data_IF_237761422180
#
_entry.id   IF_237761422180
#
_cell.length_a   1.000
_cell.length_b   1.000
_cell.length_c   1.000
_cell.angle_alpha   90.00
_cell.angle_beta   90.00
_cell.angle_gamma   90.00
#
_symmetry.space_group_name_H-M   'P 1'
#
loop_
_entity.id
_entity.type
_entity.pdbx_description
1 polymer ?
#
# COMPACT_ATOMS: atom_id res chain seq x y z
N UNK A 1 6.85 -47.07 -40.59
CA UNK A 1 6.06 -45.84 -41.20
C UNK A 1 7.32 -44.87 -39.61
N UNK A 2 7.13 -43.73 -40.33
CA UNK A 2 7.99 -42.72 -39.66
C UNK A 2 9.09 -42.49 -38.63
N UNK A 3 10.16 -42.03 -38.93
CA UNK A 3 10.82 -40.93 -39.23
C UNK A 3 11.26 -40.47 -37.62
N UNK A 4 12.64 -40.02 -37.73
CA UNK A 4 13.29 -38.98 -37.27
C UNK A 4 13.18 -38.42 -35.89
N UNK A 5 14.22 -38.27 -34.97
CA UNK A 5 14.78 -36.92 -34.35
C UNK A 5 15.92 -37.37 -33.84
N UNK A 6 16.75 -36.80 -34.11
CA UNK A 6 18.23 -36.52 -32.92
C UNK A 6 17.81 -35.66 -32.09
N UNK A 7 18.10 -35.69 -30.77
CA UNK A 7 18.49 -33.96 -29.74
C UNK A 7 19.63 -33.55 -30.40
N UNK A 8 19.61 -32.00 -30.24
CA UNK A 8 20.67 -31.23 -30.45
C UNK A 8 21.59 -30.87 -28.89
N UNK A 9 22.55 -31.42 -28.47
CA UNK A 9 23.13 -30.36 -27.50
C UNK A 9 23.40 -29.01 -28.00
N UNK A 10 21.90 -28.46 -26.76
CA UNK A 10 21.91 -27.15 -26.64
C UNK A 10 22.64 -27.08 -25.24
N UNK A 11 23.64 -26.34 -25.60
CA UNK A 11 24.75 -25.83 -24.46
C UNK A 11 23.93 -24.93 -23.15
N UNK A 12 23.98 -25.40 -22.21
CA UNK A 12 23.29 -24.77 -21.27
C UNK A 12 24.00 -23.32 -20.79
N UNK A 13 22.94 -22.82 -20.08
CA UNK A 13 23.41 -21.03 -20.00
C UNK A 13 24.12 -21.82 -18.11
N UNK A 14 25.19 -21.20 -18.04
CA UNK A 14 25.98 -21.41 -17.08
C UNK A 14 25.62 -20.27 -15.90
N UNK A 15 25.12 -20.72 -15.50
CA UNK A 15 24.92 -19.57 -13.95
C UNK A 15 26.01 -19.09 -13.91
N UNK A 16 26.41 -17.46 -14.14
CA UNK A 16 27.01 -16.41 -13.27
C UNK A 16 26.89 -16.66 -11.95
N UNK A 17 27.47 -17.06 -11.61
CA UNK A 17 27.75 -16.95 -9.70
C UNK A 17 27.86 -15.34 -9.81
N UNK A 18 27.05 -14.32 -8.72
CA UNK A 18 26.92 -13.36 -9.09
C UNK A 18 28.15 -13.07 -7.73
N UNK A 19 28.70 -12.07 -8.27
CA UNK A 19 29.66 -11.51 -7.81
C UNK A 19 29.50 -10.59 -6.42
N UNK A 20 29.69 -11.36 -4.93
CA UNK A 20 28.79 -10.22 -3.83
C UNK A 20 29.44 -8.99 -3.40
N UNK A 21 30.81 -8.39 -4.58
CA UNK A 21 31.21 -7.22 -4.65
C UNK A 21 30.67 -6.36 -5.24
N UNK A 22 29.78 -6.67 -6.06
CA UNK A 22 29.32 -6.06 -7.41
C UNK A 22 28.24 -4.61 -6.66
N UNK A 23 28.32 -3.53 -6.79
CA UNK A 23 27.27 -2.60 -6.33
C UNK A 23 26.12 -2.98 -7.12
N UNK A 24 25.09 -2.59 -6.25
CA UNK A 24 23.44 -3.40 -7.11
C UNK A 24 23.08 -2.54 -8.36
N UNK A 25 23.17 -3.04 -9.39
CA UNK A 25 22.50 -2.56 -10.26
C UNK A 25 21.15 -1.82 -10.08
N UNK A 26 21.71 -0.60 -10.25
CA UNK A 26 20.39 0.61 -9.42
C UNK A 26 19.56 0.42 -11.40
N UNK A 27 18.52 -0.05 -10.90
CA UNK A 27 17.81 -0.09 -11.96
C UNK A 27 17.03 1.27 -12.29
N UNK A 28 16.94 2.20 -13.44
CA UNK A 28 16.12 3.37 -12.92
C UNK A 28 14.75 3.29 -13.37
N UNK A 29 14.08 3.42 -12.53
CA UNK A 29 12.75 3.66 -12.93
C UNK A 29 12.45 4.94 -13.40
N UNK A 30 11.80 4.98 -14.60
CA UNK A 30 11.36 6.19 -15.42
C UNK A 30 10.66 7.36 -14.62
N UNK A 31 11.48 8.18 -13.73
CA UNK A 31 11.01 9.40 -13.07
C UNK A 31 12.09 10.09 -13.90
N UNK A 32 11.00 11.53 -13.88
CA UNK A 32 11.80 12.67 -13.82
C UNK A 32 13.24 13.05 -13.02
N UNK A 33 13.72 13.20 -13.34
CA UNK A 33 15.47 13.62 -12.66
C UNK A 33 15.20 14.75 -12.01
N UNK A 34 14.16 15.45 -11.86
CA UNK A 34 14.19 16.98 -11.56
C UNK A 34 12.59 17.02 -10.72
N UNK A 35 12.14 15.52 -10.10
CA UNK A 35 11.29 15.45 -9.29
C UNK A 35 11.22 16.07 -7.85
N UNK A 36 10.54 16.90 -7.28
CA UNK A 36 11.10 17.75 -6.04
C UNK A 36 11.18 16.79 -5.02
N UNK A 37 12.33 17.11 -4.33
CA UNK A 37 13.16 16.19 -3.20
C UNK A 37 11.56 15.80 -1.92
N UNK A 38 10.63 17.08 -1.80
CA UNK A 38 9.75 17.00 -0.63
C UNK A 38 8.40 16.30 -1.10
N UNK A 39 8.33 16.45 -2.17
CA UNK A 39 7.21 15.10 -2.70
C UNK A 39 8.07 14.00 -2.92
N UNK A 40 8.81 13.53 -3.26
CA UNK A 40 9.65 12.02 -3.52
C UNK A 40 9.56 11.85 -2.59
N UNK A 41 9.96 12.31 -0.99
CA UNK A 41 9.67 11.91 0.38
C UNK A 41 8.41 11.61 0.95
N UNK A 42 7.68 12.31 0.90
CA UNK A 42 6.31 12.36 1.32
C UNK A 42 5.34 11.66 0.41
N UNK A 43 5.60 11.10 -0.53
CA UNK A 43 4.61 10.19 -1.08
C UNK A 43 5.76 8.99 -1.35
N UNK A 44 6.39 8.38 -1.31
CA UNK A 44 7.33 6.94 -1.15
C UNK A 44 6.93 6.74 0.56
N UNK A 45 7.38 7.66 1.50
CA UNK A 45 6.20 7.60 3.20
C UNK A 45 4.82 7.50 3.49
N UNK A 46 4.09 7.90 1.80
CA UNK A 46 2.83 7.67 2.15
C UNK A 46 2.27 6.10 1.40
N UNK A 47 3.19 5.96 0.75
CA UNK A 47 3.00 4.37 -0.57
C UNK A 47 3.31 3.11 0.72
N UNK A 48 3.95 3.43 1.64
CA UNK A 48 4.51 2.53 2.76
C UNK A 48 3.35 2.22 3.71
N UNK A 49 2.39 3.57 4.20
CA UNK A 49 1.37 3.20 4.76
C UNK A 49 0.45 2.93 3.88
N UNK A 50 -0.14 3.61 2.63
CA UNK A 50 -0.68 2.29 2.06
C UNK A 50 -0.79 0.68 1.82
N UNK A 51 0.56 0.33 1.72
CA UNK A 51 0.78 -0.69 1.25
C UNK A 51 0.44 -1.35 2.99
N UNK A 52 1.01 -1.23 4.21
CA UNK A 52 1.00 -1.63 5.51
C UNK A 52 -0.48 -1.88 6.21
N UNK A 53 -0.91 -0.23 5.19
CA UNK A 53 -2.85 -0.53 5.40
C UNK A 53 -3.61 -1.29 5.18
N UNK A 54 -3.27 -1.62 3.92
CA UNK A 54 -4.08 -2.33 3.22
C UNK A 54 -3.67 -3.85 3.57
N UNK A 55 -2.64 -4.05 3.68
CA UNK A 55 -2.68 -5.53 4.07
C UNK A 55 -3.44 -5.63 5.73
N UNK A 56 -3.00 -4.85 7.04
CA UNK A 56 -3.82 -5.20 7.99
C UNK A 56 -5.19 -5.11 8.09
N UNK A 57 -5.92 -3.98 7.16
CA UNK A 57 -7.33 -4.15 6.90
C UNK A 57 -7.72 -4.95 5.97
N UNK A 58 -7.07 -5.42 4.67
CA UNK A 58 -7.56 -6.66 4.06
C UNK A 58 -7.99 -8.28 5.21
N UNK A 59 -6.87 -8.34 6.13
CA UNK A 59 -6.94 -9.18 6.80
C UNK A 59 -8.37 -9.30 7.40
N UNK A 60 -8.32 -8.04 8.22
CA UNK A 60 -9.87 -7.75 9.19
C UNK A 60 -11.15 -7.77 7.84
N UNK A 61 -10.96 -7.31 7.08
CA UNK A 61 -11.72 -7.35 5.87
C UNK A 61 -12.61 -8.81 5.62
N UNK A 62 -11.54 -9.59 5.47
CA UNK A 62 -11.59 -10.97 5.04
C UNK A 62 -12.14 -12.31 6.19
N UNK A 63 -11.61 -11.58 7.53
CA UNK A 63 -11.83 -12.00 8.52
C UNK A 63 -13.57 -12.06 9.04
N UNK A 64 -14.51 -11.12 8.57
CA UNK A 64 -15.44 -10.68 8.44
C UNK A 64 -16.43 -11.34 7.40
N UNK A 65 -16.01 -11.60 6.24
CA UNK A 65 -16.11 -12.14 5.41
C UNK A 65 -16.75 -13.87 6.02
N UNK A 66 -15.86 -14.36 6.53
CA UNK A 66 -16.11 -15.50 6.86
C UNK A 66 -17.89 -16.50 7.22
N UNK A 67 -18.18 -15.01 7.76
CA UNK A 67 -19.45 -14.98 8.59
C UNK A 67 -20.64 -14.72 7.94
N UNK A 68 -21.93 -15.53 7.77
CA UNK A 68 -23.56 -14.67 7.35
C UNK A 68 -24.09 -13.86 8.00
N UNK A 69 -23.43 -13.10 9.10
CA UNK A 69 -23.49 -11.76 9.76
C UNK A 69 -22.37 -12.05 10.79
N UNK A 70 -21.40 -10.32 10.74
CA UNK A 70 -20.77 -10.12 11.27
C UNK A 70 -20.14 -10.82 12.86
N UNK A 71 -19.31 -11.22 13.41
CA UNK A 71 -19.21 -11.98 14.53
C UNK A 71 -17.60 -11.45 15.13
N UNK A 72 -17.74 -10.52 15.76
CA UNK A 72 -16.93 -9.62 16.64
C UNK A 72 -16.46 -10.75 18.10
N UNK A 73 -17.11 -11.63 18.52
CA UNK A 73 -16.70 -12.43 19.68
C UNK A 73 -16.08 -13.70 19.02
N UNK A 74 -15.85 -13.93 17.45
CA UNK A 74 -14.56 -14.89 17.23
C UNK A 74 -13.41 -13.95 17.61
N UNK A 75 -12.58 -15.16 18.02
CA UNK A 75 -11.19 -14.96 17.85
C UNK A 75 -10.63 -14.32 16.79
N UNK A 76 -10.16 -14.74 15.30
CA UNK A 76 -9.78 -14.61 14.84
C UNK A 76 -10.12 -13.00 13.95
N UNK A 77 -11.29 -12.93 14.06
CA UNK A 77 -12.05 -11.15 14.03
C UNK A 77 -11.24 -10.49 15.22
N UNK A 78 -11.65 -10.40 16.09
CA UNK A 78 -10.67 -9.71 17.78
C UNK A 78 -9.61 -9.42 17.53
N UNK A 79 -8.72 -10.57 17.02
CA UNK A 79 -7.24 -10.45 16.61
C UNK A 79 -7.12 -9.57 15.26
N UNK A 80 -7.68 -9.49 14.04
CA UNK A 80 -7.21 -8.83 12.72
C UNK A 80 -8.19 -7.50 13.08
N UNK A 81 -8.81 -7.54 14.21
CA UNK A 81 -9.48 -5.95 14.18
C UNK A 81 -8.34 -4.99 15.32
N UNK A 82 -7.95 -5.76 16.12
CA UNK A 82 -6.56 -5.06 16.95
C UNK A 82 -5.52 -4.69 16.02
N UNK A 83 -5.17 -5.66 14.61
CA UNK A 83 -3.88 -5.49 14.08
C UNK A 83 -4.23 -4.25 13.27
N UNK A 84 -5.76 -4.14 12.37
CA UNK A 84 -5.90 -3.29 11.93
C UNK A 84 -6.40 -2.05 11.87
N UNK A 85 -6.82 -2.02 13.51
CA UNK A 85 -6.72 -0.80 14.18
C UNK A 85 -5.62 -0.25 14.74
N UNK A 86 -4.59 -0.63 14.69
CA UNK A 86 -3.10 -0.31 15.22
C UNK A 86 -2.62 0.15 13.89
N UNK A 87 -2.62 -0.38 12.96
CA UNK A 87 -2.29 -0.05 11.17
C UNK A 87 -2.70 1.32 10.83
N UNK A 88 -4.27 1.30 11.02
CA UNK A 88 -4.62 2.48 10.90
C UNK A 88 -4.63 3.45 11.79
N UNK A 89 -4.38 3.38 12.97
CA UNK A 89 -3.70 4.63 13.58
C UNK A 89 -2.55 4.96 13.25
N UNK A 90 -1.58 3.90 13.48
CA UNK A 90 -0.40 4.33 12.81
C UNK A 90 -0.20 4.97 11.26
N UNK A 91 -0.76 4.27 10.19
CA UNK A 91 -1.10 5.03 8.58
C UNK A 91 -1.35 6.26 9.53
N UNK A 92 -2.58 6.78 10.18
CA UNK A 92 -3.30 8.10 9.29
C UNK A 92 -2.30 9.10 10.21
N UNK A 93 -1.36 8.43 11.07
CA UNK A 93 -0.66 9.85 11.72
C UNK A 93 0.95 9.81 11.23
N UNK A 94 1.07 8.75 10.20
CA UNK A 94 2.49 8.63 9.64
C UNK A 94 1.92 9.69 8.10
N UNK A 95 0.64 9.63 7.44
CA UNK A 95 -0.36 10.18 6.12
C UNK A 95 -0.35 11.27 6.99
N UNK A 96 -0.39 12.14 7.87
CA UNK A 96 -0.72 13.18 8.51
C UNK A 96 0.52 14.33 8.56
N UNK A 97 1.52 13.11 8.89
CA UNK A 97 3.24 14.09 9.11
C UNK A 97 3.95 13.93 7.31
N UNK A 98 3.21 12.88 6.54
CA UNK A 98 3.73 13.21 4.96
C UNK A 98 3.33 14.23 4.67
N UNK A 99 2.42 14.62 4.59
CA UNK A 99 1.29 15.46 4.31
C UNK A 99 1.66 16.91 4.78
N UNK A 100 2.62 17.03 5.83
CA UNK A 100 3.15 17.82 6.65
C UNK A 100 4.56 18.22 6.54
N UNK A 101 5.06 17.58 5.01
CA UNK A 101 6.18 17.67 4.65
C UNK A 101 6.54 19.21 4.12
N UNK A 102 8.23 20.10 4.71
CA UNK A 102 7.91 21.52 4.26
C UNK A 102 8.02 21.49 2.88
N UNK A 103 7.50 22.12 2.10
CA UNK A 103 8.12 22.32 0.60
C UNK A 103 7.13 21.66 -0.29
N UNK A 104 6.06 20.61 0.55
CA UNK A 104 5.13 20.09 -0.27
C UNK A 104 4.04 20.67 -1.08
N UNK A 105 3.51 20.49 -2.00
CA UNK A 105 2.94 21.04 -2.83
C UNK A 105 1.35 20.48 -2.18
N UNK A 106 0.48 21.76 -1.81
CA UNK A 106 -0.58 21.51 -1.31
C UNK A 106 -1.65 20.49 -2.20
N UNK A 107 -1.59 20.34 -3.79
CA UNK A 107 -1.89 19.48 -4.58
C UNK A 107 -1.80 18.03 -4.12
N UNK A 108 -0.61 17.81 -3.82
CA UNK A 108 -0.07 16.43 -2.93
C UNK A 108 -0.19 16.54 -1.43
N UNK A 109 -0.15 17.21 -0.61
CA UNK A 109 -0.51 17.21 0.33
C UNK A 109 -2.08 16.75 1.11
N UNK A 110 -2.92 17.54 0.01
CA UNK A 110 -4.22 17.42 0.83
C UNK A 110 -5.03 15.89 0.66
N UNK A 111 -4.57 15.26 -0.14
CA UNK A 111 -5.41 13.50 -0.51
C UNK A 111 -4.69 13.33 0.52
N UNK A 112 -3.42 13.23 0.98
CA UNK A 112 -2.75 12.27 2.15
C UNK A 112 -3.28 12.89 3.31
N UNK A 113 -4.07 14.15 3.95
CA UNK A 113 -4.84 14.79 4.83
C UNK A 113 -5.73 14.00 5.15
N UNK A 114 -6.95 13.99 3.42
CA UNK A 114 -8.11 13.24 3.78
C UNK A 114 -8.08 12.26 4.07
N UNK A 115 -7.01 11.09 3.16
CA UNK A 115 -6.46 10.02 3.51
C UNK A 115 -6.50 9.14 5.15
N UNK A 116 -5.95 10.13 5.65
CA UNK A 116 -5.65 10.21 7.56
C UNK A 116 -6.72 10.24 8.08
N UNK A 117 -7.32 11.20 7.48
CA UNK A 117 -8.63 11.37 8.41
C UNK A 117 -9.96 10.13 8.42
N UNK A 118 -9.95 9.76 7.14
CA UNK A 118 -10.93 8.83 6.81
C UNK A 118 -10.23 7.26 7.16
N UNK A 119 -9.15 7.08 7.57
CA UNK A 119 -8.42 6.24 8.05
C UNK A 119 -8.26 6.27 9.80
N UNK A 120 -8.40 7.62 10.43
CA UNK A 120 -8.89 7.88 11.37
C UNK A 120 -10.68 7.29 11.82
N UNK A 121 -11.78 7.65 10.91
CA UNK A 121 -12.97 7.53 10.99
C UNK A 121 -13.07 6.32 10.92
N UNK A 122 -12.28 5.28 9.54
CA UNK A 122 -12.59 3.69 9.93
C UNK A 122 -12.13 3.18 11.21
N UNK A 123 -10.79 3.48 11.32
CA UNK A 123 -10.43 3.53 12.90
C UNK A 123 -11.62 3.10 14.26
N UNK A 124 -12.61 4.61 14.04
CA UNK A 124 -13.31 4.90 15.27
C UNK A 124 -14.48 3.80 14.77
N UNK A 125 -14.97 3.63 14.24
CA UNK A 125 -15.72 2.60 13.31
C UNK A 125 -15.56 0.95 13.76
N UNK A 126 -14.35 0.75 13.50
CA UNK A 126 -13.96 -0.24 13.58
C UNK A 126 -14.29 -0.85 15.15
N UNK A 127 -13.86 0.16 16.49
CA UNK A 127 -13.26 0.39 17.85
C UNK A 127 -14.93 0.09 18.14
N UNK A 128 -16.06 0.79 17.68
CA UNK A 128 -17.50 0.66 18.01
C UNK A 128 -18.15 -0.88 17.41
N UNK A 129 -16.96 -1.46 16.36
CA UNK A 129 -17.73 -2.47 15.96
C UNK A 129 -18.93 -2.64 14.83
N UNK A 130 -18.73 -1.28 13.96
CA UNK A 130 -19.13 -0.81 13.24
C UNK A 130 -20.03 -2.24 12.36
N UNK A 131 -20.99 -2.11 11.97
CA UNK A 131 -21.60 -3.07 10.68
C UNK A 131 -20.51 -2.88 9.39
N UNK A 132 -20.36 -4.18 8.30
CA UNK A 132 -19.92 -4.16 6.96
C UNK A 132 -20.06 -2.89 6.48
N UNK A 133 -20.82 -2.60 5.98
CA UNK A 133 -21.63 -1.57 4.72
C UNK A 133 -21.29 -0.41 5.19
N UNK A 134 -21.12 -0.01 6.62
CA UNK A 134 -20.64 1.01 7.06
C UNK A 134 -18.82 1.12 7.67
N UNK A 135 -18.17 0.09 7.41
CA UNK A 135 -16.72 0.02 7.06
C UNK A 135 -16.55 -0.07 6.13
N UNK A 136 -17.30 -0.49 4.56
CA UNK A 136 -16.89 -0.80 3.24
C UNK A 136 -17.33 0.94 2.66
N UNK A 137 -17.92 1.18 3.06
CA UNK A 137 -17.99 2.59 2.72
C UNK A 137 -17.03 3.63 3.25
N UNK A 138 -16.26 3.33 3.91
CA UNK A 138 -15.20 4.42 4.61
C UNK A 138 -14.04 3.66 4.13
N UNK A 139 -13.89 2.92 4.04
CA UNK A 139 -12.69 2.03 3.15
C UNK A 139 -13.10 2.46 1.11
N UNK A 140 -13.82 2.58 0.68
CA UNK A 140 -14.00 3.06 -0.26
C UNK A 140 -13.54 4.59 -0.86
N UNK A 141 -13.96 5.40 0.64
CA UNK A 141 -13.55 6.97 0.69
C UNK A 141 -12.05 7.06 1.14
N UNK A 142 -12.01 5.89 1.78
CA UNK A 142 -9.88 6.24 2.07
C UNK A 142 -9.58 5.88 0.52
N UNK A 143 -9.96 4.85 -0.13
CA UNK A 143 -9.28 4.45 -1.20
C UNK A 143 -9.53 5.60 -2.29
N UNK A 144 -11.01 6.32 -2.78
CA UNK A 144 -10.43 7.63 -3.22
C UNK A 144 -9.73 8.26 -3.43
N UNK A 145 -9.42 8.57 -1.84
CA UNK A 145 -8.28 9.65 -1.25
C UNK A 145 -6.60 9.22 -1.81
N UNK A 146 -6.40 8.00 -1.28
CA UNK A 146 -5.37 7.02 -2.05
C UNK A 146 -5.01 6.91 -3.11
N UNK A 147 -6.41 6.59 -4.15
CA UNK A 147 -5.91 7.29 -5.53
C UNK A 147 -5.58 8.59 -6.09
N UNK A 148 -6.65 9.50 -5.02
CA UNK A 148 -6.05 11.19 -5.56
C UNK A 148 -4.65 11.40 -5.15
N UNK A 149 -3.82 10.87 -3.85
CA UNK A 149 -2.64 10.86 -3.96
C UNK A 149 -1.81 10.44 -4.86
N UNK A 150 -2.14 9.47 -4.94
CA UNK A 150 -1.20 8.50 -5.92
C UNK A 150 -1.12 9.11 -7.24
N UNK A 151 -2.15 10.10 -8.05
CA UNK A 151 -2.44 10.77 -9.02
C UNK A 151 -1.29 12.21 -8.74
N UNK A 152 -1.75 12.76 -7.41
CA UNK A 152 -0.82 13.59 -7.17
C UNK A 152 0.93 13.52 -7.45
N UNK A 153 1.00 12.68 -6.50
CA UNK A 153 2.46 11.94 -6.89
C UNK A 153 2.83 11.71 -8.04
N UNK A 154 2.65 11.26 -9.04
CA UNK A 154 2.66 10.82 -10.61
C UNK A 154 2.60 12.45 -10.95
N UNK A 155 1.98 13.53 -10.99
CA UNK A 155 1.90 14.56 -11.66
C UNK A 155 3.30 15.29 -10.64
N UNK A 156 3.58 15.57 -9.52
CA UNK A 156 4.76 15.96 -9.33
C UNK A 156 5.65 15.24 -9.87
N UNK A 157 6.13 14.00 -10.42
CA UNK A 157 7.26 13.11 -11.32
C UNK A 157 7.40 12.32 -10.47
N UNK A 158 6.79 11.79 -9.13
CA UNK A 158 7.36 10.59 -8.04
C UNK A 158 7.27 9.78 -8.49
N UNK A 159 7.56 8.65 -8.31
CA UNK A 159 7.67 6.99 -8.64
C UNK A 159 7.52 6.35 -7.30
N UNK A 160 6.72 6.77 -6.41
CA UNK A 160 6.25 5.54 -5.36
C UNK A 160 5.20 4.54 -5.33
#
# INVERSE_FOLDING_TARGET
MSLLLAPAVAAQPVDAVADPSAPPVQVATPGNENADPASVAACSQFADVLDSTAAYYGDFADSLEAFAAVDYSDPAVASSNVLGRTALRQGAGVAMAAAGTPGLPPAVAEPMRQWSVDATKLLIKMGLRGGQESLNTTADEMNNDALAAQQACADAGTHA
#
